data_IF_719231167670
#
_entry.id   IF_719231167670
#
_cell.length_a   1.000
_cell.length_b   1.000
_cell.length_c   1.000
_cell.angle_alpha   90.00
_cell.angle_beta   90.00
_cell.angle_gamma   90.00
#
_symmetry.space_group_name_H-M   'P 1'
#
loop_
_entity.id
_entity.type
_entity.pdbx_description
1 polymer ?
#
# COMPACT_ATOMS: atom_id res chain seq x y z
N UNK A 1 9.45 -6.57 -1.27
CA UNK A 1 9.94 -5.57 -2.42
C UNK A 1 10.93 -6.00 -2.65
N UNK A 2 11.12 -5.83 -4.00
CA UNK A 2 13.14 -5.75 -4.39
C UNK A 2 13.26 -4.48 -5.00
N UNK A 3 15.04 -3.79 -4.88
CA UNK A 3 15.32 -2.76 -4.65
C UNK A 3 15.51 -2.27 -3.79
N UNK A 4 15.74 -0.91 -3.35
CA UNK A 4 16.43 0.07 -2.16
C UNK A 4 14.54 0.89 -1.62
N UNK A 5 14.41 1.07 -0.72
CA UNK A 5 13.94 2.09 0.25
C UNK A 5 14.34 3.29 -0.10
N UNK A 6 13.73 4.38 -0.87
CA UNK A 6 13.78 5.68 -1.06
C UNK A 6 13.48 6.37 0.08
N UNK A 7 11.99 6.59 0.29
CA UNK A 7 11.10 7.87 1.22
C UNK A 7 10.04 6.66 1.60
N UNK A 8 9.73 7.56 2.86
CA UNK A 8 8.09 7.27 3.15
C UNK A 8 7.83 8.21 3.94
N UNK A 9 6.59 8.95 3.60
CA UNK A 9 5.95 9.74 4.51
C UNK A 9 5.58 9.47 5.76
N UNK A 10 5.79 7.83 6.62
CA UNK A 10 5.41 7.34 7.29
C UNK A 10 6.54 8.13 9.19
N UNK A 11 6.59 8.48 9.51
CA UNK A 11 7.52 8.83 11.02
C UNK A 11 7.68 6.81 11.40
N UNK A 12 8.76 7.50 11.24
CA UNK A 12 9.53 5.50 11.66
C UNK A 12 9.99 5.72 12.73
N UNK A 13 9.48 5.23 13.87
CA UNK A 13 10.48 4.86 15.26
C UNK A 13 11.47 3.26 14.79
N UNK A 14 12.52 3.35 14.65
CA UNK A 14 13.19 2.84 14.08
C UNK A 14 14.37 2.00 15.07
N UNK A 15 14.29 0.62 15.31
CA UNK A 15 15.18 -0.35 16.31
C UNK A 15 16.83 -0.06 15.91
N UNK A 16 17.03 0.90 16.42
CA UNK A 16 18.66 1.44 16.54
C UNK A 16 19.85 0.51 16.98
N UNK A 17 19.39 0.08 18.01
CA UNK A 17 20.53 -0.80 18.83
C UNK A 17 20.65 -2.50 18.83
N UNK A 18 19.00 -2.57 18.97
CA UNK A 18 18.66 -3.69 18.82
C UNK A 18 17.54 -4.34 18.30
N UNK A 19 17.67 -5.39 17.01
CA UNK A 19 16.50 -5.76 16.75
C UNK A 19 15.57 -7.27 17.52
N UNK A 20 14.27 -7.21 17.26
CA UNK A 20 13.60 -8.08 17.64
C UNK A 20 12.87 -9.12 16.67
N UNK A 21 12.38 -10.34 17.24
CA UNK A 21 11.73 -10.50 16.03
C UNK A 21 10.23 -10.25 15.86
N UNK A 22 9.36 -10.18 14.71
CA UNK A 22 8.07 -9.42 14.61
C UNK A 22 7.19 -10.29 15.55
N UNK A 23 7.21 -10.70 15.83
CA UNK A 23 6.12 -12.25 16.60
C UNK A 23 6.69 -12.99 17.09
N UNK A 24 5.92 -14.22 17.96
CA UNK A 24 6.68 -15.52 18.42
C UNK A 24 6.00 -16.88 17.48
N UNK A 25 5.37 -16.34 16.72
CA UNK A 25 4.57 -17.68 16.17
C UNK A 25 3.94 -17.54 14.13
N UNK A 26 3.79 -18.71 13.81
CA UNK A 26 3.15 -18.40 12.15
C UNK A 26 3.89 -17.64 11.58
N UNK A 27 5.35 -17.66 10.96
CA UNK A 27 6.27 -17.31 10.43
C UNK A 27 6.78 -15.69 10.80
N UNK A 28 6.10 -15.01 11.75
CA UNK A 28 6.39 -13.36 12.81
C UNK A 28 7.47 -13.85 13.30
N UNK A 29 8.33 -14.76 13.86
CA UNK A 29 9.27 -14.71 14.64
C UNK A 29 10.91 -15.52 14.07
N UNK A 30 10.54 -15.67 12.20
CA UNK A 30 11.25 -15.30 11.11
C UNK A 30 12.02 -14.23 10.73
N UNK A 31 11.07 -12.74 11.22
CA UNK A 31 11.03 -11.98 10.64
C UNK A 31 11.46 -10.93 11.73
N UNK A 32 12.62 -10.05 11.24
CA UNK A 32 13.08 -9.13 12.39
C UNK A 32 12.36 -7.82 11.74
N UNK A 33 11.66 -7.32 13.19
CA UNK A 33 10.91 -5.57 13.06
C UNK A 33 12.46 -5.09 13.14
N UNK A 34 12.48 -3.98 12.00
CA UNK A 34 13.22 -3.18 11.59
C UNK A 34 12.71 -1.64 11.92
N UNK A 35 11.33 -1.67 11.85
CA UNK A 35 10.72 -0.07 12.35
C UNK A 35 9.31 0.08 12.32
N UNK A 36 8.24 0.84 12.43
CA UNK A 36 7.41 0.64 12.75
C UNK A 36 6.93 2.15 13.07
N UNK A 37 5.89 3.02 12.24
CA UNK A 37 4.95 3.96 12.11
C UNK A 37 3.79 3.78 12.05
N UNK A 38 2.74 4.75 12.57
CA UNK A 38 1.38 4.90 12.64
C UNK A 38 1.09 5.81 11.09
N UNK A 39 0.45 5.33 9.94
CA UNK A 39 -0.16 5.85 8.82
C UNK A 39 -1.37 6.61 9.01
N UNK A 40 -1.21 7.33 9.60
CA UNK A 40 -2.23 8.90 9.62
C UNK A 40 -3.00 9.63 8.61
N UNK A 41 -1.78 9.28 7.53
CA UNK A 41 -2.69 9.76 5.98
C UNK A 41 -2.26 8.95 5.35
N UNK A 42 -2.85 9.05 3.90
CA UNK A 42 -2.88 8.01 2.98
C UNK A 42 -1.09 7.43 2.80
N UNK A 43 -0.57 6.31 2.90
CA UNK A 43 0.65 6.31 2.85
C UNK A 43 1.08 6.13 1.72
N UNK A 44 2.81 6.92 1.62
CA UNK A 44 3.25 7.04 0.68
C UNK A 44 5.03 5.99 0.56
N UNK A 45 4.97 4.95 0.32
CA UNK A 45 6.16 3.88 0.24
C UNK A 45 6.99 4.10 -1.29
N UNK A 46 8.10 5.07 -1.44
CA UNK A 46 8.63 4.44 -2.75
C UNK A 46 10.18 3.91 -1.96
N UNK A 47 10.23 2.96 -3.42
CA UNK A 47 11.33 2.30 -3.51
C UNK A 47 12.20 2.65 -5.18
N UNK A 48 13.68 2.38 -5.28
CA UNK A 48 13.92 2.29 -6.60
C UNK A 48 14.50 0.93 -7.10
N UNK A 49 14.33 0.24 -7.99
CA UNK A 49 14.57 -1.06 -8.61
C UNK A 49 15.50 -0.89 -9.88
N UNK A 50 16.74 -1.08 -10.12
CA UNK A 50 17.24 -0.81 -11.55
C UNK A 50 17.37 0.77 -11.59
N UNK A 51 16.91 0.97 -12.84
CA UNK A 51 16.73 2.32 -13.27
C UNK A 51 15.43 2.84 -13.14
N UNK A 52 14.10 2.58 -12.24
CA UNK A 52 13.14 3.18 -12.01
C UNK A 52 12.64 2.92 -10.53
N UNK A 53 11.44 4.07 -10.44
CA UNK A 53 10.64 4.04 -9.03
C UNK A 53 9.72 3.22 -9.07
N UNK A 54 9.06 3.19 -8.04
CA UNK A 54 7.62 2.17 -7.65
C UNK A 54 7.48 2.87 -6.55
N UNK A 55 6.55 3.43 -6.38
CA UNK A 55 5.68 3.76 -5.13
C UNK A 55 4.66 2.94 -4.65
N UNK A 56 4.50 2.13 -3.74
CA UNK A 56 3.09 1.81 -2.68
C UNK A 56 2.24 2.92 -2.49
N UNK A 57 0.91 3.41 -3.06
CA UNK A 57 0.45 4.42 -2.27
C UNK A 57 -0.56 3.77 -1.78
N UNK A 58 -1.00 3.72 -0.62
CA UNK A 58 -1.95 2.74 0.33
C UNK A 58 -3.53 3.90 0.88
N UNK A 59 -4.63 3.81 1.11
CA UNK A 59 -5.39 3.66 2.06
C UNK A 59 -5.06 3.94 3.66
N UNK A 60 -4.99 5.20 4.10
CA UNK A 60 -5.27 4.84 5.84
C UNK A 60 -6.38 4.51 6.14
N UNK A 61 -5.75 3.45 7.44
CA UNK A 61 -7.55 3.57 8.21
C UNK A 61 -6.92 3.61 9.96
N UNK A 62 -7.91 4.03 10.67
CA UNK A 62 -7.53 4.30 11.97
C UNK A 62 -6.69 2.89 12.47
N UNK A 63 -6.09 2.81 13.69
CA UNK A 63 -4.91 1.66 14.08
C UNK A 63 -3.99 1.54 13.05
N UNK A 64 -3.77 2.02 11.55
CA UNK A 64 -3.21 1.08 11.00
C UNK A 64 -1.57 1.89 10.83
N UNK A 65 -0.99 0.52 10.76
CA UNK A 65 0.45 0.75 11.01
C UNK A 65 1.39 0.38 10.06
N UNK A 66 2.24 1.27 9.44
CA UNK A 66 3.72 0.67 8.45
C UNK A 66 4.79 -0.37 9.78
N UNK A 67 5.03 -1.10 8.85
CA UNK A 67 6.08 -1.77 9.60
C UNK A 67 6.99 -2.57 9.00
N UNK A 68 8.32 -1.62 9.20
CA UNK A 68 9.46 -2.00 8.33
C UNK A 68 10.14 -3.45 8.67
N UNK A 69 10.26 -4.34 7.84
CA UNK A 69 10.69 -5.59 8.34
C UNK A 69 11.92 -6.41 7.93
N UNK A 70 12.64 -7.37 8.05
CA UNK A 70 13.87 -8.32 7.29
C UNK A 70 13.25 -9.88 7.67
N UNK A 71 13.69 -10.58 6.95
CA UNK A 71 13.66 -11.56 7.12
C UNK A 71 15.04 -12.60 7.44
N UNK A 72 15.50 -13.93 8.54
CA UNK A 72 16.55 -14.20 8.93
C UNK A 72 16.40 -13.92 10.69
N UNK A 73 15.67 -13.48 11.19
CA UNK A 73 15.12 -13.95 12.43
C UNK A 73 14.91 -15.59 12.87
N UNK A 74 16.08 -15.93 14.18
CA UNK A 74 15.87 -17.40 14.46
C UNK A 74 15.79 -18.42 13.80
N UNK A 75 16.95 -17.74 12.68
CA UNK A 75 17.72 -18.75 11.50
C UNK A 75 19.18 -19.17 12.23
N UNK A 76 19.26 -19.92 12.98
CA UNK A 76 20.89 -20.28 13.13
C UNK A 76 21.62 -20.78 12.44
N UNK A 77 21.48 -21.56 11.30
CA UNK A 77 21.99 -22.54 10.28
C UNK A 77 21.87 -21.24 9.09
N UNK A 78 21.56 -20.67 8.82
CA UNK A 78 21.48 -19.13 7.56
C UNK A 78 20.83 -20.03 6.38
N UNK A 79 19.73 -20.46 6.61
CA UNK A 79 19.30 -21.33 5.50
C UNK A 79 17.88 -19.87 4.96
N UNK A 80 17.52 -19.03 5.46
CA UNK A 80 16.63 -17.74 4.80
C UNK A 80 17.74 -16.67 4.19
N UNK A 81 17.37 -16.20 3.18
CA UNK A 81 18.10 -15.39 3.07
C UNK A 81 17.35 -13.72 3.55
N UNK A 82 18.14 -12.93 3.36
CA UNK A 82 18.03 -11.34 3.98
C UNK A 82 17.35 -10.80 3.12
N UNK A 83 15.71 -10.87 3.18
CA UNK A 83 14.89 -10.40 1.77
C UNK A 83 14.26 -8.94 3.07
N UNK A 84 13.52 -7.69 2.11
CA UNK A 84 13.17 -6.96 3.22
C UNK A 84 11.44 -6.80 2.92
N UNK A 85 10.87 -6.63 4.06
CA UNK A 85 9.16 -6.66 4.21
C UNK A 85 8.60 -5.52 4.59
N UNK A 86 7.60 -4.89 3.54
CA UNK A 86 6.85 -4.06 3.87
C UNK A 86 5.47 -4.33 4.35
N UNK A 87 5.08 -3.89 5.50
CA UNK A 87 3.79 -4.84 6.17
C UNK A 87 2.98 -3.17 6.39
N UNK A 88 1.60 -3.79 5.85
CA UNK A 88 1.05 -2.99 6.50
C UNK A 88 -0.40 -3.78 7.25
N UNK A 89 -0.39 -3.30 8.78
CA UNK A 89 -1.26 -3.78 9.95
C UNK A 89 -2.09 -3.14 10.32
N UNK A 90 -3.41 -3.83 9.78
CA UNK A 90 -4.65 -2.64 10.86
C UNK A 90 -5.02 -3.82 12.10
N UNK A 91 -5.91 -3.50 12.59
CA UNK A 91 -6.59 -3.35 13.97
C UNK A 91 -7.95 -3.65 13.91
N UNK A 92 -9.02 -4.29 13.18
CA UNK A 92 -10.20 -3.94 13.17
C UNK A 92 -11.03 -5.40 13.37
N UNK A 93 -11.90 -5.42 13.45
CA UNK A 93 -13.07 -6.98 13.02
C UNK A 93 -13.56 -6.36 11.38
N UNK A 94 -13.44 -5.74 10.77
CA UNK A 94 -13.79 -5.55 9.08
C UNK A 94 -13.09 -4.17 8.84
N UNK A 95 -12.03 -4.33 7.19
CA UNK A 95 -11.04 -3.31 7.31
C UNK A 95 -10.61 -3.46 5.85
N UNK A 96 -10.65 -2.74 4.78
CA UNK A 96 -10.76 -2.31 3.81
C UNK A 96 -9.11 -2.03 3.50
N UNK A 97 -8.03 -2.55 2.53
CA UNK A 97 -6.73 -2.81 2.40
C UNK A 97 -6.58 -1.64 0.67
N UNK A 98 -6.97 -0.80 0.75
CA UNK A 98 -6.69 -0.21 -0.68
C UNK A 98 -5.35 0.06 -1.26
N UNK A 99 -4.43 -0.20 -1.80
CA UNK A 99 -3.36 0.42 -2.67
C UNK A 99 -3.08 0.10 -4.27
N UNK A 100 -2.35 0.73 -4.71
CA UNK A 100 -1.73 0.95 -6.01
C UNK A 100 0.09 1.29 -5.76
N UNK A 101 0.39 0.36 -6.41
CA UNK A 101 1.86 0.09 -6.94
C UNK A 101 1.83 0.99 -8.34
N UNK A 102 2.36 1.93 -8.24
CA UNK A 102 3.03 3.09 -9.52
C UNK A 102 4.25 3.00 -10.08
N UNK A 103 4.88 2.38 -11.41
CA UNK A 103 5.72 2.25 -11.47
C UNK A 103 6.44 4.12 -11.92
N UNK A 104 7.23 4.94 -12.24
CA UNK A 104 7.38 6.14 -12.35
C UNK A 104 9.36 6.08 -12.13
N UNK A 105 9.10 7.64 -13.08
CA UNK A 105 10.63 8.01 -13.05
C UNK A 105 11.71 7.50 -13.73
N UNK A 106 12.60 7.97 -13.88
CA UNK A 106 13.79 7.14 -14.22
C UNK A 106 15.11 7.56 -13.07
N UNK A 107 15.73 6.86 -12.50
CA UNK A 107 17.04 7.08 -11.93
C UNK A 107 18.21 6.18 -12.97
N UNK A 108 19.72 6.81 -12.92
CA UNK A 108 20.58 6.65 -13.75
C UNK A 108 21.97 7.16 -12.83
N UNK A 109 22.17 5.88 -11.98
CA UNK A 109 23.32 6.11 -11.17
C UNK A 109 24.75 6.77 -11.60
N UNK A 110 25.06 5.82 -12.69
CA UNK A 110 26.41 6.16 -13.29
C UNK A 110 26.25 7.59 -14.72
N UNK A 111 25.32 8.45 -14.87
CA UNK A 111 25.05 9.23 -15.21
C UNK A 111 24.28 10.39 -14.15
N UNK A 112 24.32 10.28 -13.01
CA UNK A 112 24.19 10.81 -11.48
C UNK A 112 22.40 11.76 -12.25
N UNK A 113 21.31 10.64 -12.90
CA UNK A 113 20.11 11.87 -13.39
C UNK A 113 19.52 11.09 -12.52
N UNK A 114 18.48 11.86 -11.75
CA UNK A 114 17.31 11.49 -11.34
C UNK A 114 15.89 12.38 -11.30
N UNK A 115 14.50 11.88 -12.42
CA UNK A 115 13.52 12.37 -12.74
C UNK A 115 12.71 11.85 -12.42
N UNK A 116 11.22 12.58 -11.84
CA UNK A 116 10.35 12.30 -11.21
C UNK A 116 10.43 10.98 -10.38
N UNK A 117 10.94 11.53 -8.62
CA UNK A 117 11.50 10.41 -8.21
C UNK A 117 10.26 10.11 -7.16
N UNK A 118 9.39 10.91 -7.41
CA UNK A 118 8.33 10.88 -6.57
C UNK A 118 7.02 10.58 -6.96
N UNK A 119 6.31 9.57 -6.14
CA UNK A 119 4.80 9.10 -7.19
C UNK A 119 3.79 9.91 -7.61
N UNK A 120 3.71 9.67 -9.05
CA UNK A 120 2.24 10.52 -9.62
C UNK A 120 1.37 9.98 -8.72
N UNK A 121 0.73 9.57 -8.15
CA UNK A 121 -0.74 9.71 -7.37
C UNK A 121 -0.43 10.01 -5.82
N UNK A 122 -1.25 10.85 -5.70
CA UNK A 122 -1.16 11.57 -4.14
C UNK A 122 -1.42 10.47 -3.28
N UNK A 123 -2.72 10.24 -3.42
CA UNK A 123 -3.79 9.29 -2.52
C UNK A 123 -4.81 8.31 -3.21
N UNK A 124 -4.85 7.09 -1.86
CA UNK A 124 -5.53 6.25 -2.70
C UNK A 124 -6.63 6.44 -1.19
N UNK A 125 -8.03 6.30 -1.24
CA UNK A 125 -9.05 6.50 -0.33
C UNK A 125 -10.04 5.40 -0.41
N UNK A 126 -10.55 4.78 0.89
CA UNK A 126 -11.73 4.20 0.95
C UNK A 126 -12.77 5.10 0.69
N UNK A 127 -13.42 4.96 -0.43
CA UNK A 127 -14.55 5.88 -0.05
C UNK A 127 -15.77 4.80 0.87
N UNK A 128 -15.82 4.03 0.74
CA UNK A 128 -17.12 3.11 1.84
C UNK A 128 -16.82 1.32 1.12
N UNK A 129 -16.85 0.71 2.07
CA UNK A 129 -16.87 -0.94 1.61
C UNK A 129 -17.78 -2.08 3.02
N UNK A 130 -19.00 -2.71 2.51
CA UNK A 130 -19.35 -3.45 2.90
C UNK A 130 -19.32 -4.88 2.11
N UNK A 131 -20.29 -6.11 2.60
CA UNK A 131 -20.25 -7.49 1.78
C UNK A 131 -21.07 -7.43 0.56
N UNK A 132 -21.84 -6.38 0.16
CA UNK A 132 -22.25 -6.50 -1.43
C UNK A 132 -21.12 -5.39 -2.08
N UNK A 133 -20.09 -4.56 -2.14
CA UNK A 133 -19.74 -3.94 -2.35
C UNK A 133 -18.35 -3.18 -1.81
N UNK A 134 -16.67 -2.37 -2.76
CA UNK A 134 -16.17 -1.98 -2.14
C UNK A 134 -16.12 -0.81 -3.11
N UNK A 135 -15.90 0.55 -2.85
CA UNK A 135 -15.59 1.44 -3.17
C UNK A 135 -14.43 2.60 -3.06
N UNK A 136 -13.07 2.68 -3.63
CA UNK A 136 -12.09 3.40 -3.45
C UNK A 136 -12.08 4.81 -5.03
N UNK A 137 -11.36 5.50 -4.22
CA UNK A 137 -10.75 6.78 -5.08
C UNK A 137 -9.27 7.16 -5.03
N UNK A 138 -8.93 7.37 -6.46
CA UNK A 138 -7.07 7.31 -7.24
C UNK A 138 -7.25 9.02 -7.10
N UNK A 139 -6.42 9.36 -6.46
CA UNK A 139 -6.16 10.80 -7.48
C UNK A 139 -4.23 10.96 -7.56
N UNK A 140 -4.31 11.53 -9.10
CA UNK A 140 -2.92 11.74 -9.12
C UNK A 140 -2.94 12.94 -9.09
N UNK A 141 -1.09 13.99 -9.00
CA UNK A 141 -1.33 15.26 -9.09
C UNK A 141 -1.01 15.99 -10.10
N UNK A 142 -1.45 15.60 -11.40
CA UNK A 142 -2.14 16.01 -12.57
C UNK A 142 -3.44 16.71 -12.15
N UNK A 143 -4.42 16.24 -11.27
CA UNK A 143 -5.81 15.99 -11.15
C UNK A 143 -6.38 15.52 -11.46
N UNK A 144 -6.24 14.28 -12.12
CA UNK A 144 -6.52 13.07 -12.76
C UNK A 144 -7.41 12.56 -11.12
N UNK A 145 -8.61 11.78 -11.76
CA UNK A 145 -8.91 11.06 -10.41
C UNK A 145 -9.90 9.98 -11.17
N UNK A 146 -9.60 8.55 -10.56
CA UNK A 146 -10.16 7.12 -10.77
C UNK A 146 -10.94 7.15 -9.76
N UNK A 147 -12.20 6.21 -10.18
CA UNK A 147 -12.93 5.46 -8.97
C UNK A 147 -13.30 4.09 -9.40
N UNK A 148 -12.36 2.87 -8.36
CA UNK A 148 -12.69 1.96 -8.65
C UNK A 148 -13.56 1.42 -7.46
N UNK A 149 -14.55 0.87 -8.15
CA UNK A 149 -16.00 0.17 -7.68
C UNK A 149 -16.09 -1.77 -8.21
N UNK A 150 -15.89 -2.10 -7.23
CA UNK A 150 -16.28 -3.57 -7.27
C UNK A 150 -17.44 -4.42 -6.30
N UNK A 151 -17.84 -5.10 -6.96
CA UNK A 151 -19.20 -6.52 -6.28
C UNK A 151 -18.01 -7.35 -5.26
N UNK A 152 -18.33 -7.59 -4.24
CA UNK A 152 -18.23 -8.04 -3.12
C UNK A 152 -19.14 -9.53 -3.21
N UNK A 153 -20.17 -9.29 -3.64
CA UNK A 153 -21.14 -10.83 -3.97
C UNK A 153 -20.60 -11.62 -4.91
N UNK A 154 -22.21 -12.11 -5.25
CA UNK A 154 -22.34 -13.28 -6.23
C UNK A 154 -21.64 -12.56 -8.12
N UNK A 155 -20.65 -13.67 -8.81
CA UNK A 155 -20.49 -12.51 -9.76
C UNK A 155 -21.89 -12.42 -11.02
N UNK A 156 -21.70 -11.10 -11.34
CA UNK A 156 -23.08 -10.90 -12.13
C UNK A 156 -22.63 -9.97 -13.40
N UNK A 157 -23.82 -9.83 -14.31
CA UNK A 157 -23.54 -8.98 -15.55
C UNK A 157 -24.38 -7.39 -15.28
N UNK A 158 -25.41 -7.43 -14.19
CA UNK A 158 -26.13 -6.76 -13.90
C UNK A 158 -25.78 -5.73 -13.23
N UNK A 159 -26.79 -4.73 -13.07
CA UNK A 159 -26.11 -3.27 -12.37
C UNK A 159 -26.36 -3.82 -10.69
N UNK A 160 -25.19 -2.73 -10.08
CA UNK A 160 -24.78 -3.38 -8.82
C UNK A 160 -25.23 -1.50 -8.14
N UNK A 161 -25.57 -0.96 -7.69
CA UNK A 161 -26.30 0.12 -6.45
C UNK A 161 -25.65 -0.03 -5.36
N UNK A 162 -24.78 0.79 -4.44
CA UNK A 162 -24.62 0.99 -3.12
C UNK A 162 -24.43 2.25 -3.06
N UNK A 163 -24.45 2.90 -1.91
CA UNK A 163 -24.54 4.05 -1.19
C UNK A 163 -23.52 4.22 0.26
N UNK A 164 -22.98 4.72 -0.36
CA UNK A 164 -21.68 5.19 0.56
C UNK A 164 -21.00 6.85 0.99
N UNK A 165 -21.37 7.18 2.32
CA UNK A 165 -21.32 8.69 2.62
C UNK A 165 -22.27 9.20 1.97
N UNK A 166 -23.61 9.41 1.95
CA UNK A 166 -24.69 9.50 1.25
C UNK A 166 -24.32 10.02 -0.05
N UNK A 167 -23.21 9.44 -1.11
CA UNK A 167 -23.63 9.39 -2.25
C UNK A 167 -23.60 7.93 -3.11
N UNK A 168 -24.36 7.48 -3.96
CA UNK A 168 -25.07 6.66 -4.52
C UNK A 168 -24.01 6.66 -6.18
N UNK A 169 -23.56 5.33 -5.92
CA UNK A 169 -22.37 4.35 -6.83
C UNK A 169 -23.35 3.46 -7.58
N UNK A 170 -22.96 3.83 -8.93
CA UNK A 170 -23.88 2.64 -9.88
C UNK A 170 -22.48 2.24 -10.90
N UNK A 171 -22.74 0.63 -11.09
CA UNK A 171 -22.30 -0.22 -12.40
C UNK A 171 -22.55 -1.05 -12.65
N UNK A 172 -22.54 -1.67 -13.53
CA UNK A 172 -22.56 -3.08 -14.33
C UNK A 172 -21.61 -4.26 -13.91
N UNK A 173 -21.38 -5.35 -13.87
CA UNK A 173 -21.00 -6.52 -13.60
C UNK A 173 -20.12 -6.31 -12.86
N UNK A 174 -18.98 -7.02 -12.52
CA UNK A 174 -18.29 -7.48 -11.23
C UNK A 174 -17.37 -6.07 -10.41
N UNK A 175 -16.65 -5.30 -11.64
CA UNK A 175 -16.01 -3.82 -11.03
C UNK A 175 -16.84 -2.96 -12.20
N UNK A 176 -16.22 -1.79 -11.79
CA UNK A 176 -16.08 -0.72 -13.01
C UNK A 176 -14.69 0.39 -12.82
N UNK A 177 -13.98 0.89 -13.47
CA UNK A 177 -13.14 1.92 -12.98
C UNK A 177 -13.37 3.22 -14.02
N UNK A 178 -13.77 3.77 -13.66
CA UNK A 178 -14.32 5.38 -13.87
C UNK A 178 -13.23 6.41 -13.72
N UNK A 179 -13.33 6.90 -14.93
CA UNK A 179 -12.61 8.46 -14.71
C UNK A 179 -13.08 9.66 -14.61
N UNK A 180 -12.90 10.31 -13.37
CA UNK A 180 -12.88 11.57 -13.14
C UNK A 180 -12.73 12.42 -14.24
N UNK A 181 -13.60 13.03 -15.07
CA UNK A 181 -12.66 14.55 -15.37
C UNK A 181 -12.98 15.45 -14.31
N UNK A 182 -12.27 16.67 -13.95
CA UNK A 182 -12.72 17.61 -13.59
C UNK A 182 -13.39 18.58 -14.55
#
# INVERSE_FOLDING_TARGET
FNGQMVVTNVPLNTNLTQLQPLGDDAGYQHIWKIAEGAVSEPLQFTWVDGQRYYSLVAANSPEMQLILGRTGANDPDFNLRSEQVVMLRGNATDQLFASVIVPHGYFNEAAEISRDARSPIVSVSVIGHNESASVIEIAAKSGRRWQVMVNNGTPTDKEITVSFDGKNFRWNGNYNVLFLNN
#
